data_IF_288996850216
#
_entry.id   IF_288996850216
#
_cell.length_a   1.000
_cell.length_b   1.000
_cell.length_c   1.000
_cell.angle_alpha   90.00
_cell.angle_beta   90.00
_cell.angle_gamma   90.00
#
_symmetry.space_group_name_H-M   'P 1'
#
loop_
_entity.id
_entity.type
_entity.pdbx_description
1 polymer ?
#
# COMPACT_ATOMS: atom_id res chain seq x y z
N UNK A 1 -6.14 4.18 -11.21
CA UNK A 1 -5.37 5.43 -10.64
C UNK A 1 -4.98 4.66 -9.23
N UNK A 2 -4.55 3.27 -8.66
CA UNK A 2 -4.12 3.29 -7.68
C UNK A 2 -2.77 3.67 -7.15
N UNK A 3 -2.76 3.99 -5.78
CA UNK A 3 -1.16 4.38 -4.98
C UNK A 3 -1.63 3.54 -3.81
N UNK A 4 -0.29 3.03 -3.44
CA UNK A 4 -0.08 2.20 -1.97
C UNK A 4 1.11 2.95 -1.63
N UNK A 5 1.30 4.30 -0.78
CA UNK A 5 2.47 4.08 0.07
C UNK A 5 2.38 3.63 1.05
N UNK A 6 3.82 2.63 0.87
CA UNK A 6 3.72 2.03 2.31
C UNK A 6 4.78 2.38 3.49
N UNK A 7 4.86 3.02 4.73
CA UNK A 7 5.65 3.12 6.03
C UNK A 7 5.86 1.57 6.17
N UNK A 8 7.04 1.26 5.99
CA UNK A 8 8.02 0.21 7.34
C UNK A 8 8.86 0.30 7.81
N UNK A 9 8.78 -0.28 8.99
CA UNK A 9 9.87 -0.28 10.21
C UNK A 9 10.11 -2.08 10.86
N UNK A 10 11.02 -2.07 10.07
CA UNK A 10 11.70 -3.35 9.97
C UNK A 10 12.69 -3.74 9.30
N UNK A 11 13.61 -3.91 9.34
CA UNK A 11 15.01 -4.54 8.67
C UNK A 11 14.85 -4.96 7.42
N UNK A 12 14.99 -3.86 6.40
CA UNK A 12 14.72 -4.74 4.73
C UNK A 12 16.01 -4.05 3.80
N UNK A 13 16.30 -5.02 3.11
CA UNK A 13 17.54 -4.58 2.20
C UNK A 13 16.67 -4.10 0.51
N UNK A 14 17.49 -3.81 -0.32
CA UNK A 14 17.31 -3.35 -1.55
C UNK A 14 16.65 -4.51 -2.21
N UNK A 15 16.89 -5.12 -2.26
CA UNK A 15 15.98 -6.68 -3.08
C UNK A 15 14.80 -6.79 -2.60
N UNK A 16 15.02 -7.02 -1.10
CA UNK A 16 13.41 -7.13 -0.55
C UNK A 16 12.55 -6.28 -0.62
N UNK A 17 13.12 -4.94 -1.19
CA UNK A 17 11.78 -3.91 -1.03
C UNK A 17 11.08 -3.81 -2.44
N UNK A 18 12.26 -3.89 -3.45
CA UNK A 18 11.82 -4.35 -5.08
C UNK A 18 11.23 -5.21 -5.10
N UNK A 19 11.25 -6.64 -4.34
CA UNK A 19 10.32 -8.10 -4.36
C UNK A 19 9.39 -7.58 -3.99
N UNK A 20 9.23 -6.58 -2.36
CA UNK A 20 7.61 -6.33 -2.22
C UNK A 20 7.08 -5.08 -2.90
N UNK A 21 7.86 -4.44 -3.48
CA UNK A 21 7.15 -3.21 -4.51
C UNK A 21 5.99 -4.02 -5.19
N UNK A 22 6.66 -5.08 -6.09
CA UNK A 22 6.36 -5.70 -7.12
C UNK A 22 5.06 -6.58 -6.82
N UNK A 23 5.03 -7.08 -5.41
CA UNK A 23 4.10 -7.98 -5.08
C UNK A 23 3.02 -7.06 -4.71
N UNK A 24 2.86 -6.09 -4.02
CA UNK A 24 1.93 -5.02 -3.79
C UNK A 24 1.55 -4.78 -5.38
N UNK A 25 2.18 -4.35 -6.36
CA UNK A 25 1.59 -3.64 -7.37
C UNK A 25 0.74 -4.49 -7.69
N UNK A 26 0.76 -6.16 -7.94
CA UNK A 26 0.38 -6.86 -8.54
C UNK A 26 -0.89 -7.47 -7.81
N UNK A 27 -1.00 -7.40 -6.11
CA UNK A 27 -1.87 -7.06 -5.14
C UNK A 27 -3.41 -5.92 -5.59
N UNK A 28 -2.54 -4.87 -5.47
CA UNK A 28 -3.40 -3.93 -6.01
C UNK A 28 -3.98 -3.80 -7.00
N UNK A 29 -3.50 -4.05 -8.53
CA UNK A 29 -4.30 -4.46 -9.34
C UNK A 29 -5.26 -5.23 -9.61
N UNK A 30 -4.96 -6.46 -8.63
CA UNK A 30 -6.03 -7.37 -8.47
C UNK A 30 -6.72 -6.93 -7.95
N UNK A 31 -7.12 -6.50 -6.70
CA UNK A 31 -7.73 -6.05 -5.41
C UNK A 31 -8.65 -4.82 -6.50
N UNK A 32 -8.34 -3.95 -6.86
CA UNK A 32 -9.11 -2.94 -7.24
C UNK A 32 -9.88 -3.04 -9.06
N UNK A 33 -8.94 -4.22 -9.78
CA UNK A 33 -9.70 -4.59 -10.91
C UNK A 33 -8.88 -3.75 -11.90
N UNK A 34 -8.06 -2.39 -11.45
CA UNK A 34 -7.64 -1.11 -12.70
C UNK A 34 -6.04 -1.58 -12.99
N UNK A 35 -6.14 -1.27 -13.95
CA UNK A 35 -5.14 -1.91 -15.09
C UNK A 35 -3.28 -1.38 -14.11
N UNK A 36 -2.52 -2.27 -14.18
CA UNK A 36 -1.14 -2.69 -13.28
C UNK A 36 -0.29 -1.21 -13.97
N UNK A 37 -0.73 -1.06 -14.85
CA UNK A 37 0.33 -0.01 -15.80
C UNK A 37 -0.15 1.72 -14.67
N UNK A 38 -1.10 1.85 -14.35
CA UNK A 38 -1.33 2.92 -13.63
C UNK A 38 -1.18 2.57 -11.60
N UNK A 39 -0.63 1.81 -11.50
CA UNK A 39 -0.50 1.12 -9.81
C UNK A 39 0.75 2.20 -9.78
N UNK A 40 1.19 2.95 -9.17
CA UNK A 40 2.26 3.04 -8.12
C UNK A 40 2.58 2.90 -6.91
N UNK A 41 3.06 2.28 -6.22
CA UNK A 41 3.69 1.45 -5.22
C UNK A 41 4.87 2.48 -4.78
N UNK A 42 5.03 3.22 -3.61
CA UNK A 42 5.98 3.64 -2.94
C UNK A 42 6.48 2.73 -1.26
N UNK A 43 7.50 2.66 -1.59
CA UNK A 43 7.92 1.82 -0.18
C UNK A 43 9.06 2.53 0.66
N UNK A 44 8.73 3.75 1.68
CA UNK A 44 9.75 3.90 2.65
C UNK A 44 10.17 2.77 3.99
N UNK A 45 11.34 3.28 4.05
CA UNK A 45 11.88 2.37 5.47
C UNK A 45 11.89 3.84 6.32
N UNK A 46 11.16 3.23 7.94
CA UNK A 46 11.24 4.59 8.75
C UNK A 46 11.16 4.07 10.28
N UNK A 47 11.02 4.78 10.80
CA UNK A 47 10.43 4.50 12.98
C UNK A 47 9.27 4.41 12.42
N UNK A 48 8.41 3.28 13.04
CA UNK A 48 6.86 3.48 13.77
C UNK A 48 7.11 3.18 15.20
N UNK A 49 6.04 4.02 15.97
CA UNK A 49 6.13 3.53 17.46
C UNK A 49 4.12 3.08 17.26
N UNK A 50 4.21 1.54 17.70
CA UNK A 50 2.59 1.68 17.88
C UNK A 50 2.22 1.04 18.82
N UNK A 51 0.96 1.43 19.79
CA UNK A 51 0.99 0.52 20.90
C UNK A 51 1.81 0.88 22.50
N UNK A 52 2.73 2.03 22.03
CA UNK A 52 3.71 2.30 22.82
C UNK A 52 4.88 1.66 22.51
N UNK A 53 4.98 0.75 21.40
CA UNK A 53 6.64 -0.09 21.10
C UNK A 53 7.05 0.38 20.19
N UNK A 54 7.94 -0.63 19.58
CA UNK A 54 8.92 -0.22 18.39
C UNK A 54 9.03 -1.09 17.54
N UNK A 55 8.24 -2.06 18.20
CA UNK A 55 8.52 -3.68 17.54
C UNK A 55 7.99 -3.34 15.82
N UNK A 56 8.38 -4.22 14.82
CA UNK A 56 8.13 -3.96 13.83
C UNK A 56 6.60 -3.93 13.62
N UNK A 57 6.19 -2.76 12.51
CA UNK A 57 5.17 -2.16 12.21
C UNK A 57 5.25 -1.63 10.77
N UNK A 58 3.94 -1.59 10.44
CA UNK A 58 3.86 -0.91 9.12
C UNK A 58 2.15 0.22 8.73
N UNK A 59 2.45 0.98 7.95
CA UNK A 59 1.38 2.08 7.76
C UNK A 59 1.61 2.42 5.92
N UNK A 60 0.19 2.04 5.41
CA UNK A 60 -0.64 1.72 4.23
C UNK A 60 -1.01 3.54 3.77
N UNK A 61 -0.89 4.46 2.88
CA UNK A 61 -1.61 4.94 2.99
C UNK A 61 -2.55 4.64 1.15
N UNK A 62 -3.91 4.30 1.21
CA UNK A 62 -4.03 3.79 -0.50
C UNK A 62 -5.03 4.83 -0.83
N UNK A 63 -4.64 5.45 -2.25
CA UNK A 63 -5.42 6.64 -2.84
C UNK A 63 -5.84 5.49 -4.23
N UNK A 64 -7.18 6.45 -4.65
CA UNK A 64 -7.69 6.00 -5.72
C UNK A 64 -8.38 6.89 -6.32
N UNK A 65 -8.77 7.20 -7.90
CA UNK A 65 -10.04 7.54 -8.44
C UNK A 65 -10.96 6.32 -8.82
N UNK A 66 -11.99 6.44 -7.53
CA UNK A 66 -12.58 5.02 -7.77
C UNK A 66 -12.46 4.09 -7.60
N UNK A 67 -13.44 2.85 -7.02
CA UNK A 67 -12.90 1.42 -6.58
C UNK A 67 -12.63 1.32 -5.21
N UNK A 68 -12.64 2.24 -4.32
CA UNK A 68 -12.41 1.83 -3.00
C UNK A 68 -13.29 1.81 -2.11
N UNK A 69 -14.01 0.61 -2.74
CA UNK A 69 -15.15 0.39 -1.76
C UNK A 69 -14.89 -0.21 -0.72
N UNK A 70 -15.99 -0.79 0.40
CA UNK A 70 -15.45 -1.58 1.86
C UNK A 70 -15.15 -2.69 1.71
N UNK A 71 -15.50 -3.15 0.57
CA UNK A 71 -15.39 -4.82 0.22
C UNK A 71 -13.90 -4.79 -0.01
N UNK A 72 -13.34 -4.15 -1.40
CA UNK A 72 -12.03 -3.59 -2.21
C UNK A 72 -10.76 -3.61 -0.68
N UNK A 73 -11.50 -2.11 0.59
CA UNK A 73 -10.35 -2.33 0.92
C UNK A 73 -10.37 -3.11 2.11
N UNK A 74 -10.83 -4.52 2.82
CA UNK A 74 -10.98 -5.35 3.22
C UNK A 74 -10.28 -6.25 2.36
N UNK A 75 -10.19 -6.35 1.62
CA UNK A 75 -9.47 -7.28 0.63
C UNK A 75 -7.83 -6.60 0.60
N UNK A 76 -7.63 -5.78 0.25
CA UNK A 76 -6.34 -5.03 0.46
C UNK A 76 -5.64 -5.05 1.19
N UNK A 77 -6.46 -4.62 2.76
CA UNK A 77 -5.38 -4.54 4.00
C UNK A 77 -5.37 -6.18 4.31
N UNK A 78 -6.05 -7.22 4.10
CA UNK A 78 -6.30 -8.78 4.53
C UNK A 78 -4.89 -9.20 3.38
N UNK A 79 -4.79 -8.80 2.26
CA UNK A 79 -3.56 -9.53 1.25
C UNK A 79 -2.32 -8.34 1.81
N UNK A 80 -2.39 -7.85 1.83
CA UNK A 80 -1.08 -6.31 2.53
C UNK A 80 -0.55 -7.13 4.52
N UNK A 81 -1.38 -7.87 4.87
CA UNK A 81 -1.12 -8.21 5.90
C UNK A 81 -0.75 -9.37 6.14
N UNK A 82 -0.81 -10.30 5.22
CA UNK A 82 -0.71 -11.50 4.52
C UNK A 82 1.07 -11.07 3.77
N UNK A 83 0.92 -10.69 3.21
CA UNK A 83 2.45 -10.23 2.60
C UNK A 83 3.57 -9.93 3.59
N UNK A 84 2.96 -9.00 4.48
CA UNK A 84 3.59 -8.09 5.45
C UNK A 84 4.31 -9.31 6.49
N UNK A 85 3.44 -10.41 6.84
CA UNK A 85 3.38 -11.41 7.59
C UNK A 85 4.53 -12.44 7.09
N UNK A 86 4.36 -12.40 5.68
CA UNK A 86 5.27 -14.14 5.50
C UNK A 86 6.45 -13.15 4.73
N UNK A 87 6.34 -12.04 4.95
CA UNK A 87 7.91 -12.05 4.32
C UNK A 87 8.84 -11.26 5.15
N UNK A 88 8.09 -11.10 6.26
CA UNK A 88 9.39 -10.09 7.16
C UNK A 88 8.48 -10.12 8.67
N UNK A 89 7.90 -11.23 8.89
CA UNK A 89 7.05 -11.14 10.55
C UNK A 89 6.67 -10.55 11.13
N UNK A 90 5.94 -9.26 10.05
CA UNK A 90 5.10 -8.06 10.74
C UNK A 90 3.67 -8.70 11.24
N UNK A 91 3.57 -8.58 12.93
CA UNK A 91 2.47 -8.97 12.79
C UNK A 91 0.97 -8.36 12.18
N UNK A 92 -0.05 -8.74 11.41
CA UNK A 92 -1.58 -8.22 11.25
C UNK A 92 -2.11 -6.98 12.08
N UNK A 93 -1.87 -7.01 13.33
CA UNK A 93 -1.97 -5.83 14.57
C UNK A 93 -1.20 -4.97 14.34
N UNK A 94 -0.23 -5.23 13.73
CA UNK A 94 1.07 -3.86 13.83
C UNK A 94 0.76 -2.91 12.51
N UNK A 95 -0.18 -3.65 11.72
CA UNK A 95 -0.48 -2.41 10.20
C UNK A 95 -1.40 -1.57 10.02
N UNK A 96 -1.57 -0.20 10.11
CA UNK A 96 -2.73 0.41 9.38
C UNK A 96 -2.70 0.85 8.11
N UNK A 97 -3.72 0.66 7.57
CA UNK A 97 -4.20 1.16 6.50
C UNK A 97 -5.39 2.02 6.20
N UNK A 98 -5.18 3.13 5.38
CA UNK A 98 -6.30 4.02 5.31
C UNK A 98 -6.44 4.30 3.84
N UNK A 99 -7.64 4.37 3.33
CA UNK A 99 -8.07 4.52 1.81
C UNK A 99 -8.88 6.01 1.81
N UNK A 100 -8.42 6.57 0.64
CA UNK A 100 -8.65 8.04 0.42
C UNK A 100 -9.25 7.74 -1.55
N UNK A 101 -10.54 8.25 -1.33
CA UNK A 101 -11.15 8.54 -2.98
C UNK A 101 -10.66 9.65 -3.46
N UNK A 102 -9.54 9.95 -4.48
CA UNK A 102 -9.64 11.16 -5.23
C UNK A 102 -10.43 11.19 -6.13
N UNK A 103 -10.52 12.69 -6.60
CA UNK A 103 -11.29 12.96 -7.94
C UNK A 103 -10.31 13.18 -9.27
N UNK A 104 -10.85 12.77 -10.06
CA UNK A 104 -10.11 12.71 -11.13
C UNK A 104 -9.22 14.02 -11.70
N UNK A 105 -10.19 15.07 -11.35
CA UNK A 105 -9.39 16.74 -11.81
C UNK A 105 -8.17 16.59 -10.50
N UNK A 106 -8.43 16.11 -9.50
CA UNK A 106 -7.14 16.15 -8.76
C UNK A 106 -5.98 15.01 -8.38
N UNK A 107 -6.12 14.89 -9.69
CA UNK A 107 -4.89 13.47 -10.11
C UNK A 107 -3.94 14.26 -11.09
N UNK A 108 -3.10 14.34 -10.81
CA UNK A 108 -2.42 14.98 -12.24
C UNK A 108 -1.08 13.68 -12.78
N UNK A 109 -1.32 14.02 -14.12
CA UNK A 109 -0.36 12.74 -14.55
C UNK A 109 -0.32 13.27 -16.22
N UNK A 110 0.86 12.80 -16.69
CA UNK A 110 1.33 13.20 -17.70
C UNK A 110 0.81 14.37 -18.57
N UNK A 111 1.12 15.47 -17.27
CA UNK A 111 1.54 17.14 -17.72
C UNK A 111 0.00 17.48 -17.83
N UNK A 112 -1.34 16.50 -17.08
CA UNK A 112 -2.39 17.47 -17.01
C UNK A 112 -3.26 16.35 -16.54
N UNK A 113 -4.63 16.20 -16.25
CA UNK A 113 -4.92 15.47 -14.54
C UNK A 113 -6.00 14.48 -15.60
N UNK A 114 -6.63 13.70 -14.75
CA UNK A 114 -7.22 12.53 -15.44
C UNK A 114 -8.45 13.08 -15.17
N UNK A 115 -9.38 14.07 -15.12
CA UNK A 115 -10.62 14.81 -15.52
C UNK A 115 -10.30 16.08 -15.74
#
# INVERSE_FOLDING_TARGET
MPLLKLSIACAIDDSARADLAKACSAMLAACTGKPEKYVMVVIEQGSIMMAGTAEPAAFADVRGIGGLTQEVNRRVTKELCELLKGRFGIAPDRVYATFTEVEAPNWGWNKTTFG
#
